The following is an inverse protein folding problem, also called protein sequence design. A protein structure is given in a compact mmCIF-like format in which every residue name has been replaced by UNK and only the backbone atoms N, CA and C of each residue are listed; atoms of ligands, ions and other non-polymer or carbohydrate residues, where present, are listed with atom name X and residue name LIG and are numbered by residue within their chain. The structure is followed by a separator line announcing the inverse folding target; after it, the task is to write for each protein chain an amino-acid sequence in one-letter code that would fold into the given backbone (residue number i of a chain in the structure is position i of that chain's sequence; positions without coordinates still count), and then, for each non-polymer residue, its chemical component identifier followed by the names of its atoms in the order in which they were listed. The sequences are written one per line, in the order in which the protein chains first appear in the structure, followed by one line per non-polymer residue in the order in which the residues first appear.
data_IF_833633440679
#
_entry.id   IF_833633440679
#
_cell.length_a   1.000
_cell.length_b   1.000
_cell.length_c   1.000
_cell.angle_alpha   90.00
_cell.angle_beta   90.00
_cell.angle_gamma   90.00
#
_symmetry.space_group_name_H-M   'P 1'
#
loop_
_entity.id
_entity.type
_entity.pdbx_description
1 polymer ?
#
# COMPACT_ATOMS: atom_id res chain seq x y z
N UNK A 1 -19.98 22.19 0.69
CA UNK A 1 -18.90 21.77 2.60
C UNK A 1 -18.56 20.32 1.98
N UNK A 2 -17.18 20.21 1.23
CA UNK A 2 -16.40 19.57 1.32
C UNK A 2 -16.25 18.30 1.96
N UNK A 3 -16.70 17.32 2.25
CA UNK A 3 -16.29 16.15 2.68
C UNK A 3 -14.75 15.71 3.54
N UNK A 4 -14.15 16.48 4.51
CA UNK A 4 -12.94 16.09 4.86
C UNK A 4 -12.99 14.34 5.54
N UNK A 5 -12.69 13.52 4.68
CA UNK A 5 -12.35 12.18 5.13
C UNK A 5 -11.71 11.97 5.88
N UNK A 6 -11.79 11.45 7.74
CA UNK A 6 -11.59 11.08 8.63
C UNK A 6 -10.52 10.33 8.30
N UNK A 7 -9.18 10.10 8.87
CA UNK A 7 -9.08 9.22 9.14
C UNK A 7 -9.04 7.89 10.00
N UNK A 8 -8.91 6.94 9.82
CA UNK A 8 -9.34 5.54 10.58
C UNK A 8 -9.01 6.05 11.92
N UNK A 9 -8.00 6.68 12.30
CA UNK A 9 -7.41 6.90 13.30
C UNK A 9 -8.00 7.50 14.08
N UNK A 10 -8.22 8.86 13.67
CA UNK A 10 -9.03 10.38 13.95
C UNK A 10 -10.71 9.33 14.28
N UNK A 11 -11.09 8.56 13.81
CA UNK A 11 -12.28 7.98 14.31
C UNK A 11 -12.24 7.35 15.04
N UNK A 12 -11.46 6.61 15.40
CA UNK A 12 -11.72 5.60 16.56
C UNK A 12 -11.10 6.71 18.31
N UNK A 13 -10.34 7.72 17.57
CA UNK A 13 -10.56 8.21 19.11
C UNK A 13 -11.32 9.21 19.24
N UNK A 14 -12.33 9.68 18.58
CA UNK A 14 -13.59 10.45 18.59
C UNK A 14 -14.18 9.12 19.33
N UNK A 15 -14.47 8.50 18.58
CA UNK A 15 -15.64 7.03 19.23
C UNK A 15 -15.14 6.60 20.86
N UNK A 16 -13.81 6.70 21.00
CA UNK A 16 -12.89 6.35 22.26
C UNK A 16 -13.66 7.99 23.32
N UNK A 17 -13.46 8.76 23.01
CA UNK A 17 -14.06 10.32 23.22
C UNK A 17 -15.43 10.02 24.10
N UNK A 18 -16.44 9.67 23.08
CA UNK A 18 -17.67 9.18 23.10
C UNK A 18 -17.89 8.35 24.11
N UNK A 19 -17.49 7.32 24.30
CA UNK A 19 -17.47 6.51 25.31
C UNK A 19 -17.35 6.80 26.53
N UNK A 20 -15.98 7.54 26.34
CA UNK A 20 -15.47 7.92 27.78
C UNK A 20 -16.84 9.59 28.74
N UNK A 21 -17.16 10.26 27.55
CA UNK A 21 -18.38 11.05 27.73
C UNK A 21 -19.93 10.65 28.50
N UNK A 22 -19.98 9.50 27.41
CA UNK A 22 -21.35 8.27 28.05
C UNK A 22 -21.08 7.70 29.57
N UNK A 23 -19.51 7.21 29.16
CA UNK A 23 -19.75 6.71 31.09
C UNK A 23 -19.59 7.48 32.02
N UNK A 24 -18.89 8.89 31.94
CA UNK A 24 -20.07 10.02 32.79
C UNK A 24 -21.39 10.80 32.86
N UNK A 25 -21.84 9.71 31.83
CA UNK A 25 -23.49 10.05 32.25
C UNK A 25 -23.89 11.29 31.01
N UNK A 26 -23.23 11.47 29.65
CA UNK A 26 -23.69 12.56 29.03
C UNK A 26 -24.40 11.93 28.01
N UNK A 27 -25.40 12.51 27.46
CA UNK A 27 -26.30 11.96 26.62
C UNK A 27 -25.85 11.56 25.08
N UNK A 28 -25.89 10.64 24.44
CA UNK A 28 -25.52 10.47 23.10
C UNK A 28 -25.50 12.13 21.95
N UNK A 29 -26.32 12.48 21.90
CA UNK A 29 -27.04 13.66 21.40
C UNK A 29 -26.08 14.73 21.63
N UNK A 30 -25.14 14.91 22.90
CA UNK A 30 -24.71 15.98 23.60
C UNK A 30 -23.46 15.69 23.00
N UNK A 31 -22.91 14.36 23.08
CA UNK A 31 -21.60 13.86 22.69
C UNK A 31 -21.11 14.13 21.28
N UNK A 32 -22.69 13.76 20.64
CA UNK A 32 -22.43 13.66 18.95
C UNK A 32 -22.07 15.26 18.68
N UNK A 33 -22.63 15.81 19.24
CA UNK A 33 -22.19 17.50 19.27
C UNK A 33 -20.95 18.11 19.87
N UNK A 34 -20.43 17.77 20.51
CA UNK A 34 -18.94 18.07 21.10
C UNK A 34 -18.01 17.38 20.27
N UNK A 35 -18.27 16.57 19.73
CA UNK A 35 -17.74 15.79 18.78
C UNK A 35 -17.13 16.40 17.05
N UNK A 36 -18.48 17.27 16.95
CA UNK A 36 -18.56 17.89 16.10
C UNK A 36 -18.69 17.23 14.71
N UNK A 37 -19.69 15.79 15.32
CA UNK A 37 -20.20 14.96 13.45
C UNK A 37 -21.13 14.93 13.65
N UNK A 38 -22.32 14.26 12.45
CA UNK A 38 -23.75 14.18 12.33
C UNK A 38 -23.91 12.77 13.39
N UNK A 39 -24.97 12.76 13.25
CA UNK A 39 -25.36 11.60 14.51
C UNK A 39 -25.29 10.20 13.16
N UNK A 40 -25.67 10.41 11.99
CA UNK A 40 -25.45 9.44 10.88
C UNK A 40 -24.19 8.82 10.39
N UNK A 41 -23.12 9.63 10.69
CA UNK A 41 -21.44 9.71 10.61
C UNK A 41 -21.47 8.80 12.14
N UNK A 42 -21.72 9.09 13.44
CA UNK A 42 -21.51 8.45 14.43
C UNK A 42 -21.88 7.15 14.31
N UNK A 43 -23.05 6.96 13.88
CA UNK A 43 -23.23 5.61 14.00
C UNK A 43 -22.63 4.49 13.10
N UNK A 44 -22.46 4.93 11.73
CA UNK A 44 -21.63 4.18 10.72
C UNK A 44 -20.56 4.14 11.11
N UNK A 45 -19.32 5.13 12.08
CA UNK A 45 -18.27 4.50 12.83
C UNK A 45 -18.83 3.65 13.96
N UNK A 46 -19.62 3.82 14.72
CA UNK A 46 -19.77 3.01 15.46
C UNK A 46 -19.80 1.54 15.14
N UNK A 47 -20.90 1.68 14.13
CA UNK A 47 -20.34 0.38 12.96
C UNK A 47 -19.29 -0.43 12.56
N UNK A 48 -18.39 0.67 11.83
CA UNK A 48 -17.44 -0.08 11.45
C UNK A 48 -16.15 -0.11 12.23
N UNK A 49 -16.10 0.84 13.36
CA UNK A 49 -15.33 0.83 14.25
C UNK A 49 -14.97 0.89 15.68
N UNK A 50 -16.52 0.09 15.95
CA UNK A 50 -16.62 0.55 17.58
C UNK A 50 -16.01 -0.42 18.51
N UNK A 51 -15.67 -1.78 18.05
CA UNK A 51 -14.94 -2.87 18.10
C UNK A 51 -13.36 -2.86 18.38
N UNK A 52 -13.23 -1.61 17.43
CA UNK A 52 -11.39 -1.87 17.39
C UNK A 52 -10.91 -1.17 18.76
N UNK A 53 -10.01 -1.59 19.16
CA UNK A 53 -8.89 -1.38 20.40
C UNK A 53 -7.88 -0.81 19.77
N UNK A 54 -7.26 -0.24 20.54
CA UNK A 54 -6.14 0.95 20.39
C UNK A 54 -4.99 0.53 19.45
N UNK A 55 -4.58 -0.80 20.16
CA UNK A 55 -3.39 -1.82 20.29
C UNK A 55 -3.50 -2.22 18.55
N UNK A 56 -5.10 -2.63 18.50
CA UNK A 56 -5.27 -3.25 16.92
C UNK A 56 -4.95 -1.83 15.91
N UNK A 57 -5.53 -0.83 16.19
CA UNK A 57 -5.53 0.70 15.09
C UNK A 57 -3.78 0.63 14.51
N UNK A 58 -2.87 0.73 15.92
CA UNK A 58 -1.71 0.75 15.90
C UNK A 58 -1.06 -0.08 15.51
N UNK A 59 -1.63 -1.34 15.43
CA UNK A 59 -0.87 -2.42 14.69
C UNK A 59 -0.64 -2.79 13.40
N UNK A 60 -2.41 -1.78 13.30
CA UNK A 60 -2.52 -1.87 11.39
C UNK A 60 -1.83 -0.94 10.87
N UNK A 61 -1.51 0.06 10.97
CA UNK A 61 -0.65 1.34 10.99
C UNK A 61 1.21 0.69 10.47
N UNK A 62 1.12 -0.14 11.80
CA UNK A 62 2.56 -0.45 11.61
C UNK A 62 2.69 -2.01 10.43
N UNK A 63 1.80 -2.28 10.23
CA UNK A 63 1.91 -3.33 9.40
C UNK A 63 1.54 -2.46 7.62
N UNK A 64 1.03 -1.74 7.52
CA UNK A 64 0.68 -0.83 6.49
C UNK A 64 2.05 -0.32 6.21
N UNK A 65 3.06 -0.16 6.87
CA UNK A 65 4.37 0.63 6.85
C UNK A 65 5.28 -0.15 6.39
N UNK A 66 5.25 -1.19 7.29
CA UNK A 66 6.10 -2.40 6.70
C UNK A 66 5.86 -3.31 5.26
N UNK A 67 4.58 -3.41 5.13
CA UNK A 67 4.15 -4.13 3.90
C UNK A 67 4.91 -3.37 2.77
N UNK A 68 4.50 -1.55 2.77
CA UNK A 68 5.48 -0.81 1.80
C UNK A 68 6.73 -1.16 1.84
N UNK A 69 7.54 -0.98 2.88
CA UNK A 69 8.85 -1.44 3.16
C UNK A 69 9.42 -2.92 2.22
N UNK A 70 8.41 -3.72 2.53
CA UNK A 70 8.81 -5.04 2.06
C UNK A 70 8.46 -5.16 0.63
N UNK A 71 6.97 -4.38 0.33
CA UNK A 71 6.75 -3.69 -1.31
C UNK A 71 8.14 -3.42 -2.52
N UNK A 72 8.45 -2.20 -1.38
CA UNK A 72 9.97 -1.40 -2.24
C UNK A 72 10.72 -2.51 -2.64
N UNK A 73 11.55 -3.22 -1.38
CA UNK A 73 12.32 -4.13 -1.33
C UNK A 73 12.47 -5.15 -2.41
N UNK A 74 10.93 -5.43 -2.00
CA UNK A 74 11.08 -6.83 -3.37
C UNK A 74 10.94 -6.29 -5.02
N UNK A 75 10.64 -4.94 -4.90
CA UNK A 75 10.59 -4.43 -6.70
C UNK A 75 12.18 -4.53 -7.06
N UNK A 76 13.28 -3.69 -5.88
CA UNK A 76 14.39 -3.44 -5.79
C UNK A 76 14.95 -4.93 -6.21
N UNK A 77 14.96 -5.99 -5.44
CA UNK A 77 15.16 -6.98 -5.24
C UNK A 77 15.27 -7.84 -7.04
N UNK A 78 13.69 -8.11 -7.21
CA UNK A 78 13.14 -8.24 -8.49
C UNK A 78 13.59 -7.40 -9.84
N UNK A 79 14.05 -6.38 -9.27
CA UNK A 79 15.00 -5.55 -10.61
C UNK A 79 16.05 -5.80 -10.85
N UNK A 80 16.80 -6.43 -9.77
CA UNK A 80 18.45 -6.72 -9.54
C UNK A 80 18.18 -7.80 -10.38
N UNK A 81 17.75 -8.90 -10.18
CA UNK A 81 17.32 -10.12 -10.33
C UNK A 81 17.47 -10.34 -11.87
N UNK A 82 16.27 -9.78 -12.84
CA UNK A 82 16.16 -8.98 -14.04
C UNK A 82 17.16 -8.52 -14.60
N UNK A 83 17.78 -7.60 -14.34
CA UNK A 83 19.12 -7.35 -14.74
C UNK A 83 20.36 -8.43 -14.56
N UNK A 84 20.12 -8.87 -13.58
CA UNK A 84 21.66 -10.08 -13.07
C UNK A 84 20.97 -11.27 -14.43
N UNK A 85 19.48 -11.76 -14.58
CA UNK A 85 19.13 -13.06 -15.63
C UNK A 85 19.83 -12.53 -17.49
N UNK A 86 19.84 -11.10 -17.43
CA UNK A 86 19.83 -10.51 -18.94
C UNK A 86 21.40 -10.79 -18.99
N UNK A 87 22.12 -9.98 -18.09
CA UNK A 87 23.70 -10.02 -18.24
C UNK A 87 24.08 -11.80 -18.53
N UNK A 88 23.73 -12.36 -17.59
CA UNK A 88 24.20 -13.93 -17.80
C UNK A 88 23.82 -14.33 -19.50
N UNK A 89 22.54 -14.21 -19.80
CA UNK A 89 21.95 -14.79 -20.91
C UNK A 89 22.20 -14.62 -22.22
N UNK A 90 23.75 -13.46 -22.37
CA UNK A 90 24.43 -13.38 -22.71
C UNK A 90 23.74 -12.37 -24.34
N UNK A 91 24.90 -11.38 -24.94
CA UNK A 91 24.50 -11.14 -26.09
C UNK A 91 24.92 -12.01 -26.97
N UNK A 92 24.69 -13.42 -27.02
CA UNK A 92 25.31 -14.25 -28.10
C UNK A 92 25.30 -13.74 -29.40
N UNK A 93 25.89 -12.83 -30.04
CA UNK A 93 26.03 -12.36 -32.10
C UNK A 93 26.96 -13.63 -31.94
N UNK A 94 26.60 -14.09 -33.00
CA UNK A 94 27.32 -15.15 -33.60
C UNK A 94 28.24 -14.46 -34.77
N UNK A 95 29.59 -14.79 -34.65
CA UNK A 95 29.61 -14.13 -35.79
C UNK A 95 29.33 -14.62 -37.45
N UNK A 96 28.78 -13.58 -38.17
CA UNK A 96 28.89 -14.26 -39.42
C UNK A 96 29.92 -14.66 -40.03
N UNK A 97 29.98 -15.96 -40.43
CA UNK A 97 31.29 -16.73 -41.13
C UNK A 97 31.10 -15.74 -42.62
N UNK A 98 31.94 -15.29 -42.70
CA UNK A 98 32.07 -14.59 -44.28
C UNK A 98 32.41 -16.23 -45.16
N UNK A 99 31.34 -15.68 -46.04
CA UNK A 99 31.09 -16.71 -46.98
C UNK A 99 32.51 -16.29 -48.03
N UNK A 100 33.80 -16.86 -48.00
CA UNK A 100 34.53 -17.03 -49.06
C UNK A 100 33.57 -18.01 -49.86
N UNK A 101 33.85 -17.09 -51.53
CA UNK A 101 33.81 -17.55 -52.57
C UNK A 101 34.81 -17.65 -53.30
N UNK A 102 35.53 -19.03 -52.98
CA UNK A 102 36.02 -19.20 -54.17
C UNK A 102 36.13 -18.96 -55.35
N UNK A 103 36.48 -18.44 -56.29
CA UNK A 103 36.23 -18.38 -57.70
C UNK A 103 37.07 -18.93 -58.31
N UNK A 104 36.44 -20.79 -59.12
CA UNK A 104 36.51 -21.41 -59.20
C UNK A 104 37.07 -20.52 -60.75
N UNK A 105 38.04 -20.40 -61.50
CA UNK A 105 38.64 -19.67 -63.12
C UNK A 105 38.32 -21.16 -63.94
N UNK A 106 37.15 -21.40 -64.85
CA UNK A 106 36.76 -21.69 -65.79
C UNK A 106 37.37 -21.26 -67.03
N UNK A 107 38.72 -22.13 -68.04
CA UNK A 107 38.65 -21.67 -69.34
C UNK A 107 40.29 -22.13 -69.45
N UNK A 108 40.59 -23.22 -70.09
CA UNK A 108 40.77 -23.15 -71.30
C UNK A 108 41.06 -24.93 -71.67
#
# INVERSE_FOLDING_TARGET
MGTKRHKPEDVVAKLRQADVLIAQGQSVADVIRALGVTEVTYYRWRKEFGGLKADQVRRMKDLEIENQRLRKAIADLTLDKLILQEAARGNFRAPRAGVHVSSTSFRR
#
